data_IF_189566786613
#
_entry.id   IF_189566786613
#
_cell.length_a   1.000
_cell.length_b   1.000
_cell.length_c   1.000
_cell.angle_alpha   90.00
_cell.angle_beta   90.00
_cell.angle_gamma   90.00
#
_symmetry.space_group_name_H-M   'P 1'
#
loop_
_entity.id
_entity.type
_entity.pdbx_description
1 polymer ?
#
# COMPACT_ATOMS: atom_id res chain seq x y z
N UNK A 1 14.26 -5.75 -5.11
CA UNK A 1 13.68 -4.84 -4.60
C UNK A 1 14.56 -4.87 -3.08
N UNK A 2 15.37 -3.34 -2.73
CA UNK A 2 16.44 -3.64 -1.73
C UNK A 2 16.29 -1.66 -1.21
N UNK A 3 16.16 -1.71 -0.07
CA UNK A 3 16.22 -0.38 0.50
C UNK A 3 17.42 0.48 0.04
N UNK A 4 16.77 2.09 -0.72
CA UNK A 4 18.21 2.42 -1.28
C UNK A 4 18.35 3.66 -0.44
N UNK A 5 19.38 4.65 -0.26
CA UNK A 5 19.26 6.18 0.67
C UNK A 5 19.93 7.37 -0.27
N UNK A 6 18.85 7.97 -0.01
CA UNK A 6 18.52 9.83 -0.80
C UNK A 6 19.77 10.62 -0.01
N UNK A 7 20.55 11.17 0.07
CA UNK A 7 21.50 11.52 0.67
C UNK A 7 20.87 13.11 1.14
N UNK A 8 20.37 13.55 0.21
CA UNK A 8 20.05 15.21 0.15
C UNK A 8 18.55 15.26 1.22
N UNK A 9 17.95 13.98 1.28
CA UNK A 9 17.12 14.53 1.83
C UNK A 9 17.27 13.78 2.99
N UNK A 10 18.21 13.48 3.98
CA UNK A 10 18.72 12.66 5.12
C UNK A 10 18.57 14.30 6.19
N UNK A 11 18.18 14.20 7.22
CA UNK A 11 18.33 14.42 8.70
C UNK A 11 18.72 14.23 10.07
N UNK A 12 19.18 12.67 9.39
CA UNK A 12 20.11 12.08 10.74
C UNK A 12 18.74 11.70 11.90
N UNK A 13 18.00 11.36 11.22
CA UNK A 13 16.57 11.27 12.33
C UNK A 13 17.19 9.64 13.44
N UNK A 14 17.28 8.54 12.40
CA UNK A 14 17.67 7.17 13.07
C UNK A 14 16.48 6.54 13.05
N UNK A 15 15.13 7.03 12.62
CA UNK A 15 14.03 6.27 12.77
C UNK A 15 14.39 4.97 11.58
N UNK A 16 14.58 5.13 10.20
CA UNK A 16 14.43 3.84 9.28
C UNK A 16 16.04 2.52 10.10
N UNK A 17 16.60 3.25 11.10
CA UNK A 17 16.95 2.26 11.60
C UNK A 17 16.82 1.16 12.63
N UNK A 18 15.98 2.00 13.34
CA UNK A 18 15.05 2.19 14.68
C UNK A 18 13.79 0.90 14.18
N UNK A 19 13.29 1.06 13.11
CA UNK A 19 12.35 0.26 12.64
C UNK A 19 12.57 -0.97 11.96
N UNK A 20 13.82 -0.93 11.40
CA UNK A 20 14.26 -1.99 10.55
C UNK A 20 14.29 -3.14 11.54
N UNK A 21 13.19 -4.24 11.00
CA UNK A 21 13.32 -5.67 11.86
C UNK A 21 14.38 -6.51 11.32
N UNK A 22 15.21 -6.39 10.34
CA UNK A 22 16.19 -7.39 10.00
C UNK A 22 17.67 -6.68 10.57
N UNK A 23 17.63 -5.66 11.45
CA UNK A 23 18.58 -5.25 11.63
C UNK A 23 19.59 -4.90 10.66
N UNK A 24 19.05 -4.42 9.38
CA UNK A 24 19.76 -3.91 7.98
C UNK A 24 20.48 -2.49 7.66
N UNK A 25 20.09 -2.17 8.76
CA UNK A 25 20.52 -0.30 9.01
C UNK A 25 21.18 -0.03 10.11
N UNK A 26 21.96 0.80 10.25
CA UNK A 26 23.18 0.78 10.88
C UNK A 26 23.37 2.49 10.93
N UNK A 27 23.53 3.15 11.73
CA UNK A 27 23.49 4.70 11.93
C UNK A 27 25.09 4.82 12.53
N UNK A 28 25.55 5.93 10.82
CA UNK A 28 27.64 6.05 11.39
C UNK A 28 27.76 7.46 12.04
N UNK A 29 28.80 7.98 12.37
CA UNK A 29 28.62 9.15 13.30
C UNK A 29 27.64 10.34 12.43
N UNK A 30 27.35 11.44 12.97
CA UNK A 30 26.75 12.07 12.31
C UNK A 30 25.21 11.74 11.98
N UNK A 31 24.82 10.22 12.20
CA UNK A 31 23.64 9.98 11.69
C UNK A 31 22.88 9.25 10.67
N UNK A 32 23.89 9.22 10.01
CA UNK A 32 23.97 8.88 8.10
C UNK A 32 23.86 7.46 8.04
N UNK A 33 22.74 6.90 7.64
CA UNK A 33 22.18 5.88 7.49
C UNK A 33 23.39 4.61 6.51
N UNK A 34 23.79 3.49 6.76
CA UNK A 34 24.14 2.58 6.33
C UNK A 34 23.25 0.82 6.10
N UNK A 35 22.86 0.42 4.92
CA UNK A 35 22.28 -0.75 4.33
C UNK A 35 23.02 -1.23 3.93
N UNK A 36 23.16 -2.43 4.86
CA UNK A 36 23.63 -3.74 4.58
C UNK A 36 22.28 -4.07 3.46
N UNK A 37 22.86 -4.63 2.25
CA UNK A 37 22.36 -4.86 1.22
C UNK A 37 22.11 -6.46 1.04
N UNK A 38 22.81 -7.16 1.74
CA UNK A 38 22.43 -8.76 2.36
C UNK A 38 21.46 -8.54 2.53
N UNK A 39 21.33 -8.18 4.34
CA UNK A 39 20.38 -8.39 5.58
C UNK A 39 18.91 -7.46 4.83
N UNK A 40 19.16 -6.48 3.99
CA UNK A 40 18.00 -5.88 3.77
C UNK A 40 17.01 -6.65 2.98
N UNK A 41 16.09 -7.06 3.47
CA UNK A 41 14.62 -8.27 2.45
C UNK A 41 13.85 -7.14 1.57
N UNK A 42 13.70 -6.00 1.69
CA UNK A 42 13.01 -4.74 0.90
C UNK A 42 11.68 -4.61 1.26
N UNK A 43 11.60 -5.04 2.42
CA UNK A 43 10.01 -5.06 3.28
C UNK A 43 9.66 -3.52 3.43
N UNK A 44 10.23 -2.49 2.91
CA UNK A 44 10.12 -1.51 3.12
C UNK A 44 9.58 -0.77 4.17
N UNK A 45 9.55 -0.82 5.50
CA UNK A 45 9.24 -0.26 6.62
C UNK A 45 9.91 1.20 7.01
N UNK A 46 11.32 1.03 6.65
CA UNK A 46 12.00 2.24 6.83
C UNK A 46 11.91 3.25 5.98
N UNK A 47 11.50 2.91 4.90
CA UNK A 47 10.85 4.03 3.80
C UNK A 47 9.18 4.29 4.19
N UNK A 48 8.29 3.66 4.67
CA UNK A 48 7.22 4.41 5.31
C UNK A 48 7.38 5.30 6.36
N UNK A 49 8.34 4.75 7.50
CA UNK A 49 8.82 5.39 8.67
C UNK A 49 9.96 7.02 8.12
N UNK A 50 10.10 6.88 6.89
CA UNK A 50 11.15 8.22 6.84
C UNK A 50 9.99 9.68 5.95
N UNK A 51 9.74 10.51 7.20
CA UNK A 51 8.42 11.57 6.38
C UNK A 51 9.43 12.17 5.31
N UNK A 52 10.83 12.30 5.16
CA UNK A 52 11.40 12.85 4.36
C UNK A 52 11.79 12.21 2.99
N UNK A 53 11.38 10.78 2.87
CA UNK A 53 11.86 10.04 2.00
C UNK A 53 13.05 9.71 0.91
N UNK A 54 14.02 9.95 2.62
CA UNK A 54 15.41 9.83 2.15
C UNK A 54 15.81 8.38 1.81
N UNK A 55 14.64 7.32 2.07
CA UNK A 55 14.69 5.83 2.41
C UNK A 55 13.67 5.58 1.31
N UNK A 56 14.12 4.80 0.25
CA UNK A 56 13.09 4.43 -0.85
C UNK A 56 12.94 2.99 -0.84
N UNK A 57 12.59 1.98 -1.32
CA UNK A 57 12.40 1.03 -2.30
C UNK A 57 12.65 0.82 -3.53
N UNK A 58 13.06 0.24 -4.19
CA UNK A 58 13.92 -0.24 -5.20
C UNK A 58 12.45 -0.70 -6.09
N UNK A 59 12.25 -0.04 -7.09
CA UNK A 59 11.17 -0.68 -7.86
C UNK A 59 9.76 -0.22 -7.26
N UNK A 60 9.94 0.49 -5.84
CA UNK A 60 8.44 1.07 -5.31
C UNK A 60 9.14 2.58 -4.91
N UNK A 61 9.30 3.17 -5.26
CA UNK A 61 9.73 4.44 -5.11
C UNK A 61 8.62 5.38 -4.85
N UNK A 62 8.55 6.32 -3.89
CA UNK A 62 7.14 7.29 -3.50
C UNK A 62 6.59 7.99 -4.83
N UNK A 63 7.16 8.95 -5.55
CA UNK A 63 7.23 9.52 -6.88
C UNK A 63 6.55 8.62 -7.40
N UNK A 64 7.10 7.50 -7.93
CA UNK A 64 6.87 6.68 -9.18
C UNK A 64 4.98 5.91 -8.01
N UNK A 65 5.01 5.77 -7.33
CA UNK A 65 3.46 5.12 -6.75
C UNK A 65 2.44 6.57 -6.79
N UNK A 66 3.20 7.81 -6.30
CA UNK A 66 1.94 8.98 -7.01
C UNK A 66 1.81 8.91 -8.16
N UNK A 67 2.99 8.85 -9.00
CA UNK A 67 2.17 8.96 -10.47
C UNK A 67 1.22 8.07 -10.77
N UNK A 68 1.39 6.82 -10.59
CA UNK A 68 0.75 5.45 -10.63
C UNK A 68 -0.65 5.91 -10.37
N UNK A 69 -0.83 6.22 -8.86
CA UNK A 69 -2.07 6.60 -7.92
C UNK A 69 -2.93 7.43 -9.07
N UNK A 70 -2.16 8.63 -9.38
CA UNK A 70 -2.81 9.71 -10.14
C UNK A 70 -3.66 9.35 -11.42
N UNK A 71 -2.45 8.73 -11.91
CA UNK A 71 -2.86 8.00 -13.59
C UNK A 71 -3.87 7.07 -13.30
N UNK A 72 -4.16 6.17 -12.41
CA UNK A 72 -4.88 4.92 -12.06
C UNK A 72 -6.53 5.70 -11.47
N UNK A 73 -6.38 6.99 -11.29
CA UNK A 73 -7.72 7.69 -10.46
C UNK A 73 -8.47 8.72 -11.74
N UNK A 74 -7.50 8.50 -12.50
CA UNK A 74 -7.43 9.54 -13.79
C UNK A 74 -8.54 8.84 -14.95
N UNK A 75 -8.30 7.54 -15.22
CA UNK A 75 -8.68 6.67 -15.69
C UNK A 75 -9.46 6.13 -15.40
N UNK A 76 -10.01 5.47 -14.12
CA UNK A 76 -11.30 4.88 -13.50
C UNK A 76 -11.93 6.07 -13.20
N UNK A 77 -11.99 7.09 -12.88
CA UNK A 77 -13.15 8.54 -12.61
C UNK A 77 -13.34 8.27 -13.94
N UNK A 78 -12.83 8.54 -15.44
CA UNK A 78 -13.48 8.57 -16.72
C UNK A 78 -14.37 7.18 -17.09
N UNK A 79 -14.10 6.01 -16.18
CA UNK A 79 -15.22 4.63 -16.12
C UNK A 79 -16.68 5.03 -15.55
N UNK A 80 -16.08 5.54 -14.19
CA UNK A 80 -17.14 6.00 -13.69
C UNK A 80 -18.07 6.84 -14.28
N UNK A 81 -17.41 7.96 -14.95
CA UNK A 81 -18.34 8.74 -15.61
C UNK A 81 -19.52 8.30 -16.63
N UNK A 82 -19.17 6.59 -16.91
CA UNK A 82 -19.40 5.87 -18.19
C UNK A 82 -20.64 5.42 -17.62
N UNK A 83 -19.92 4.25 -16.73
CA UNK A 83 -20.88 3.33 -15.79
C UNK A 83 -21.72 3.54 -14.74
N UNK A 84 -21.79 4.49 -13.74
CA UNK A 84 -21.67 4.91 -12.80
C UNK A 84 -21.14 4.09 -11.53
N UNK A 85 -20.31 3.33 -11.71
CA UNK A 85 -19.70 2.19 -10.68
C UNK A 85 -18.88 2.72 -10.16
N UNK A 86 -18.28 2.51 -8.52
CA UNK A 86 -17.63 2.86 -7.64
C UNK A 86 -16.27 2.48 -8.50
N UNK A 87 -15.30 3.48 -8.16
CA UNK A 87 -13.60 2.78 -8.49
C UNK A 87 -13.40 2.93 -7.17
N UNK A 88 -12.11 1.67 -7.43
CA UNK A 88 -11.27 1.38 -6.01
C UNK A 88 -10.09 1.13 -6.81
N UNK A 89 -8.80 1.53 -5.47
CA UNK A 89 -7.60 1.03 -5.87
C UNK A 89 -7.16 0.04 -4.65
N UNK A 90 -7.10 -0.86 -5.57
CA UNK A 90 -6.10 -1.90 -4.43
C UNK A 90 -4.46 -2.19 -4.52
N UNK A 91 -3.95 -1.94 -3.00
CA UNK A 91 -2.69 -2.57 -2.62
C UNK A 91 -3.18 -3.50 -2.08
N UNK A 92 -1.93 -4.45 -3.03
CA UNK A 92 -1.58 -6.05 -2.94
C UNK A 92 -0.61 -6.28 -2.58
N UNK A 93 -0.11 -7.23 -1.42
CA UNK A 93 0.81 -7.46 -0.84
C UNK A 93 1.21 -8.48 -2.17
N UNK A 94 2.58 -8.37 -2.83
CA UNK A 94 3.51 -9.19 -3.70
C UNK A 94 2.93 -10.85 -3.21
N UNK A 95 2.83 -10.96 -1.67
CA UNK A 95 3.13 -12.29 -1.51
C UNK A 95 1.63 -13.00 -0.91
N UNK A 96 0.20 -11.98 -0.96
CA UNK A 96 -0.90 -12.64 -0.54
C UNK A 96 -1.64 -12.97 -1.10
N UNK A 97 -1.76 -12.73 -3.00
CA UNK A 97 -2.46 -12.85 -3.50
C UNK A 97 -1.51 -13.09 -5.03
N UNK A 98 -2.22 -13.83 -5.60
CA UNK A 98 -1.31 -14.27 -7.21
C UNK A 98 -2.01 -14.50 -8.36
N UNK A 99 -3.35 -15.02 -7.97
CA UNK A 99 -4.45 -15.34 -8.86
C UNK A 99 -4.85 -14.20 -9.24
N UNK A 100 -5.45 -13.02 -8.54
CA UNK A 100 -5.33 -11.57 -9.12
C UNK A 100 -5.00 -10.90 -10.47
N UNK A 101 -3.65 -11.19 -9.70
CA UNK A 101 -2.70 -10.79 -10.96
C UNK A 101 -2.22 -10.98 -12.29
N UNK A 102 -2.91 -12.15 -12.47
CA UNK A 102 -2.98 -12.77 -13.83
C UNK A 102 -3.88 -12.14 -14.58
N UNK A 103 -4.94 -11.49 -13.71
CA UNK A 103 -5.92 -10.90 -14.76
C UNK A 103 -5.50 -9.46 -14.57
N UNK A 104 -4.63 -8.43 -13.95
CA UNK A 104 -4.21 -7.40 -14.47
C UNK A 104 -3.56 -7.16 -15.65
N UNK A 105 -4.01 -6.06 -16.15
CA UNK A 105 -3.60 -6.19 -17.70
C UNK A 105 -3.10 -3.79 -17.34
N UNK A 106 -2.18 -3.53 -17.41
CA UNK A 106 -1.35 -2.26 -17.25
C UNK A 106 -1.83 -1.97 -16.32
N UNK A 107 -2.04 -2.58 -14.85
CA UNK A 107 -2.64 -1.94 -13.64
C UNK A 107 -3.82 -1.92 -13.50
N UNK A 108 -4.66 -2.17 -14.16
CA UNK A 108 -6.39 -2.09 -14.24
C UNK A 108 -6.74 -3.58 -13.76
N UNK A 109 -7.35 -4.06 -12.94
CA UNK A 109 -8.23 -5.58 -13.04
C UNK A 109 -9.13 -5.79 -13.74
N UNK A 110 -9.98 -4.55 -13.98
CA UNK A 110 -10.91 -3.92 -14.45
C UNK A 110 -11.23 -2.67 -14.71
N UNK A 111 -12.42 -1.82 -15.51
CA UNK A 111 -12.24 -0.95 -15.89
C UNK A 111 -12.76 0.24 -14.75
N UNK A 112 -13.42 -0.29 -13.27
CA UNK A 112 -13.68 0.85 -12.31
C UNK A 112 -12.28 0.47 -11.59
N UNK A 113 -11.59 -0.88 -11.47
CA UNK A 113 -10.28 -1.27 -10.36
C UNK A 113 -9.12 -1.70 -10.33
N UNK A 114 -8.55 -0.46 -10.25
CA UNK A 114 -6.62 -0.28 -10.11
C UNK A 114 -6.17 -1.27 -9.37
N UNK A 115 -4.26 -1.58 -9.22
CA UNK A 115 -4.28 -2.37 -8.53
C UNK A 115 -2.51 -2.08 -8.60
N UNK A 116 -1.91 -1.89 -7.47
CA UNK A 116 -0.70 -1.63 -6.80
C UNK A 116 -0.17 -2.60 -6.06
N UNK A 117 0.96 -3.65 -6.57
CA UNK A 117 1.62 -4.27 -5.82
C UNK A 117 2.22 -3.75 -5.12
N UNK A 118 2.33 -3.61 -3.59
CA UNK A 118 3.47 -3.42 -2.58
C UNK A 118 4.41 -4.47 -2.03
N UNK A 119 5.43 -4.63 -1.81
CA UNK A 119 6.65 -4.95 -1.98
C UNK A 119 6.29 -5.85 -0.35
N UNK A 120 5.58 -5.00 0.54
CA UNK A 120 4.95 -5.56 1.86
C UNK A 120 4.73 -4.90 2.68
N UNK A 121 3.21 -5.22 3.42
CA UNK A 121 2.58 -3.79 4.06
C UNK A 121 3.39 -2.89 5.18
N UNK A 122 4.45 -3.51 5.61
CA UNK A 122 5.26 -3.20 6.41
C UNK A 122 5.39 -1.51 5.87
N UNK A 123 5.84 -2.02 4.50
CA UNK A 123 6.33 -0.42 3.67
C UNK A 123 4.82 0.27 3.41
N UNK A 124 3.70 -0.05 3.38
CA UNK A 124 2.43 0.84 2.77
C UNK A 124 2.49 2.01 3.89
N UNK A 125 2.61 3.27 3.17
CA UNK A 125 2.85 4.51 4.07
C UNK A 125 1.32 4.80 3.87
N UNK A 126 0.55 5.52 5.16
CA UNK A 126 -0.59 5.33 5.33
C UNK A 126 -1.06 6.59 4.54
N UNK A 127 0.50 7.71 3.87
CA UNK A 127 0.10 8.66 3.23
C UNK A 127 -0.47 8.78 1.69
N UNK A 128 -0.65 7.27 1.34
CA UNK A 128 -1.03 6.58 -0.15
C UNK A 128 -2.33 6.50 -0.39
N UNK A 129 -2.89 6.11 1.34
CA UNK A 129 -4.28 5.93 0.97
C UNK A 129 -4.72 6.75 0.97
N UNK A 130 -4.35 7.83 1.83
CA UNK A 130 -5.11 9.15 1.92
C UNK A 130 -4.85 10.21 -0.02
N UNK A 131 -3.93 10.17 -0.76
CA UNK A 131 -3.67 10.34 -1.65
C UNK A 131 -4.64 9.78 -2.99
N UNK A 132 -4.71 8.31 -2.89
CA UNK A 132 -5.65 7.93 -3.42
C UNK A 132 -7.17 8.26 -2.94
N UNK A 133 -7.77 8.65 -2.07
CA UNK A 133 -9.19 9.35 -2.11
C UNK A 133 -8.76 10.42 -2.95
N UNK A 134 -7.71 11.56 -2.40
CA UNK A 134 -7.87 12.68 -3.30
C UNK A 134 -7.40 12.61 -5.02
N UNK A 135 -7.06 11.09 -5.13
CA UNK A 135 -7.17 11.18 -6.49
C UNK A 135 -8.41 10.76 -7.05
N UNK A 136 -9.51 10.72 -6.21
CA UNK A 136 -10.60 10.42 -6.92
C UNK A 136 -11.30 9.00 -6.73
N UNK A 137 -10.67 7.81 -6.25
CA UNK A 137 -11.12 6.85 -6.05
C UNK A 137 -11.95 6.71 -4.44
N UNK A 138 -13.23 6.04 -5.09
CA UNK A 138 -14.01 5.95 -4.23
C UNK A 138 -14.19 4.93 -2.96
N UNK A 139 -13.51 3.99 -2.82
CA UNK A 139 -12.80 3.19 -1.88
C UNK A 139 -11.34 2.52 -1.93
N UNK A 140 -10.56 2.19 -1.28
CA UNK A 140 -9.27 1.68 -1.05
C UNK A 140 -8.98 0.44 -0.66
N UNK A 141 -8.45 -0.48 -0.76
CA UNK A 141 -8.61 -1.83 -0.16
C UNK A 141 -7.14 -2.13 0.07
N UNK A 142 -6.70 -2.78 0.84
CA UNK A 142 -5.55 -3.24 1.56
C UNK A 142 -5.49 -4.91 0.85
N UNK A 143 -4.95 -5.66 0.59
CA UNK A 143 -4.81 -6.67 0.37
C UNK A 143 -3.64 -7.14 1.28
N UNK A 144 -3.84 -8.09 2.58
CA UNK A 144 -2.20 -8.05 3.43
C UNK A 144 -2.63 -10.21 3.37
N UNK A 145 -1.56 -10.54 4.16
CA UNK A 145 -1.48 -12.35 3.83
C UNK A 145 -1.81 -12.39 5.36
N UNK A 146 -2.73 -13.30 5.23
CA UNK A 146 -2.71 -14.02 6.95
C UNK A 146 -1.62 -14.15 7.54
N UNK A 147 -1.48 -13.71 9.04
CA UNK A 147 -0.58 -13.50 9.64
C UNK A 147 0.43 -14.54 9.80
N UNK A 148 -0.28 -15.95 10.32
CA UNK A 148 0.42 -17.08 10.12
C UNK A 148 1.32 -17.39 8.96
N UNK A 149 0.84 -16.90 7.69
CA UNK A 149 1.46 -17.29 6.50
C UNK A 149 2.23 -15.48 5.91
N UNK A 150 2.84 -14.68 6.37
CA UNK A 150 3.07 -13.81 6.23
C UNK A 150 4.88 -14.04 5.37
N UNK A 151 4.95 -13.85 4.91
CA UNK A 151 6.34 -14.22 4.32
C UNK A 151 7.64 -13.64 4.55
N UNK A 152 7.53 -12.27 5.30
CA UNK A 152 8.61 -11.75 5.67
C UNK A 152 8.01 -11.23 7.37
N UNK A 153 7.35 -12.21 7.75
CA UNK A 153 6.88 -12.12 9.03
C UNK A 153 6.24 -10.54 9.45
N UNK A 154 5.38 -10.46 10.40
CA UNK A 154 4.56 -9.14 11.27
C UNK A 154 4.13 -8.32 9.95
N UNK A 155 4.28 -8.73 8.98
CA UNK A 155 3.60 -7.44 7.78
C UNK A 155 1.96 -7.31 8.05
N UNK A 156 1.28 -8.18 8.27
CA UNK A 156 -0.02 -7.79 8.58
C UNK A 156 -0.48 -7.35 9.88
N UNK A 157 0.59 -7.62 10.40
CA UNK A 157 0.29 -7.15 11.85
C UNK A 157 0.68 -5.43 12.15
N UNK A 158 1.83 -5.34 11.51
CA UNK A 158 2.49 -3.85 10.93
C UNK A 158 0.99 -2.95 10.42
N UNK A 159 1.06 -3.85 9.09
CA UNK A 159 -0.58 -2.79 8.51
C UNK A 159 -1.30 -2.63 9.35
N UNK A 160 -1.81 -3.45 10.21
CA UNK A 160 -3.13 -3.53 10.67
C UNK A 160 -3.01 -2.04 11.71
N UNK A 161 -1.70 -2.31 12.75
CA UNK A 161 -1.60 -0.87 13.56
C UNK A 161 -1.33 0.37 12.95
N UNK A 162 -0.58 0.37 11.81
CA UNK A 162 -0.58 1.72 10.74
C UNK A 162 -2.01 1.94 10.08
N UNK A 163 -3.13 0.64 9.81
CA UNK A 163 -4.50 0.99 9.47
C UNK A 163 -5.03 1.97 11.36
N UNK A 164 -4.73 1.15 12.39
CA UNK A 164 -6.07 2.01 13.61
C UNK A 164 -5.23 3.75 13.51
N UNK A 165 -4.12 4.10 13.03
CA UNK A 165 -3.65 5.18 13.20
C UNK A 165 -4.36 6.00 11.78
N UNK A 166 -4.61 5.31 10.74
CA UNK A 166 -4.89 6.18 9.24
C UNK A 166 -6.39 5.99 9.15
N UNK A 167 -7.32 5.41 10.03
CA UNK A 167 -8.69 4.99 10.48
C UNK A 167 -8.97 6.04 11.10
N UNK A 168 -8.53 6.69 12.08
CA UNK A 168 -8.45 8.04 12.86
C UNK A 168 -8.57 9.10 11.80
N UNK A 169 -7.79 9.15 10.87
CA UNK A 169 -7.81 10.37 10.30
C UNK A 169 -9.00 10.38 9.64
N UNK A 170 -8.85 8.78 8.90
CA UNK A 170 -10.29 9.01 8.03
C UNK A 170 -10.92 8.81 8.50
N UNK A 171 -11.94 8.71 9.72
CA UNK A 171 -12.78 9.29 10.38
C UNK A 171 -13.04 10.70 10.80
N UNK A 172 -12.21 10.93 10.58
CA UNK A 172 -12.36 12.44 10.50
C UNK A 172 -12.56 13.42 9.19
N UNK A 173 -11.92 12.72 8.31
CA UNK A 173 -12.63 12.76 7.16
C UNK A 173 -14.22 12.19 6.11
N UNK A 174 -14.44 11.48 6.94
CA UNK A 174 -15.32 10.87 6.52
C UNK A 174 -15.49 9.65 5.52
N UNK A 175 -14.13 9.23 5.36
CA UNK A 175 -13.73 8.35 4.79
C UNK A 175 -13.48 6.69 5.20
N UNK A 176 -13.88 6.14 6.55
CA UNK A 176 -13.57 5.11 7.26
C UNK A 176 -14.01 4.71 7.06
N UNK A 177 -15.49 4.39 6.17
CA UNK A 177 -15.91 3.66 5.81
C UNK A 177 -15.84 3.00 4.01
N UNK A 178 -14.72 3.52 3.74
CA UNK A 178 -14.07 3.34 2.46
C UNK A 178 -12.96 2.92 2.61
N UNK A 179 -12.34 2.42 3.36
CA UNK A 179 -11.07 1.68 3.58
C UNK A 179 -11.26 0.14 3.99
N UNK A 180 -10.97 -0.38 3.67
CA UNK A 180 -10.99 -2.22 4.43
C UNK A 180 -9.37 -2.35 4.12
N UNK A 181 -8.89 -3.20 4.78
CA UNK A 181 -8.13 -4.42 5.30
C UNK A 181 -8.85 -5.91 4.93
N UNK A 182 -7.95 -6.73 3.54
CA UNK A 182 -8.60 -8.07 3.67
C UNK A 182 -7.40 -8.90 3.92
N UNK A 183 -7.71 -9.89 4.52
CA UNK A 183 -6.49 -11.23 4.50
C UNK A 183 -6.73 -11.87 3.51
N UNK A 184 -6.12 -11.92 2.38
CA UNK A 184 -6.29 -12.88 1.64
C UNK A 184 -4.58 -14.23 1.23
N UNK A 185 -4.70 -15.70 0.67
CA UNK A 185 -3.66 -16.15 0.94
C UNK A 185 -3.88 -16.89 -0.78
N UNK A 186 -2.99 -17.34 -1.71
CA UNK A 186 -2.90 -17.83 -2.88
C UNK A 186 -3.39 -19.24 -2.67
N UNK A 187 -3.76 -19.84 -1.56
CA UNK A 187 -4.22 -21.47 -1.36
C UNK A 187 -5.63 -21.39 -1.97
N UNK A 188 -6.45 -20.14 -1.56
CA UNK A 188 -8.20 -19.98 -1.70
C UNK A 188 -8.33 -18.93 -3.16
N UNK A 189 -8.46 -19.54 -4.55
CA UNK A 189 -9.03 -19.48 -5.32
C UNK A 189 -10.41 -18.70 -5.16
N UNK A 190 -10.44 -17.54 -5.82
CA UNK A 190 -11.90 -16.71 -6.15
C UNK A 190 -12.21 -15.82 -5.05
N UNK A 191 -11.81 -15.94 -3.79
CA UNK A 191 -11.91 -15.32 -2.25
C UNK A 191 -12.01 -13.89 -2.48
N UNK A 192 -10.76 -13.25 -2.54
CA UNK A 192 -10.91 -11.95 -3.70
C UNK A 192 -11.74 -11.41 -4.24
N UNK A 193 -12.34 -11.71 -5.65
CA UNK A 193 -12.96 -11.79 -6.45
C UNK A 193 -14.57 -11.33 -5.96
N UNK A 194 -14.70 -12.56 -4.70
CA UNK A 194 -15.80 -12.30 -3.99
C UNK A 194 -16.05 -11.31 -2.92
N UNK A 195 -14.88 -11.02 -2.25
CA UNK A 195 -14.71 -10.08 -1.47
C UNK A 195 -14.91 -8.40 -2.15
N UNK A 196 -14.10 -8.21 -3.21
CA UNK A 196 -14.15 -6.79 -4.22
C UNK A 196 -15.68 -6.88 -4.54
N UNK A 197 -15.99 -7.85 -5.00
CA UNK A 197 -17.51 -7.29 -5.42
C UNK A 197 -18.42 -6.86 -3.81
N UNK A 198 -18.33 -7.75 -2.75
CA UNK A 198 -19.12 -7.07 -1.98
C UNK A 198 -18.30 -5.73 -1.14
N UNK A 199 -17.47 -5.44 -1.30
CA UNK A 199 -16.70 -4.67 -1.05
C UNK A 199 -17.69 -3.45 -2.35
N UNK A 200 -17.51 -3.19 -3.44
CA UNK A 200 -18.22 -2.82 -4.53
C UNK A 200 -19.37 -2.15 -3.64
N UNK A 201 -20.13 -3.33 -4.19
CA UNK A 201 -21.56 -2.95 -3.39
C UNK A 201 -22.00 -2.53 -2.29
N UNK A 202 -21.12 -2.15 -0.83
CA UNK A 202 -20.84 -1.67 -0.38
C UNK A 202 -20.36 0.14 -0.55
N UNK A 203 -19.85 0.22 -0.81
CA UNK A 203 -19.36 1.59 -1.70
C UNK A 203 -20.73 2.40 -2.88
N UNK A 204 -21.04 1.13 -2.74
CA UNK A 204 -22.48 1.92 -4.40
C UNK A 204 -23.67 2.22 -2.79
N UNK A 205 -24.03 1.84 -2.18
CA UNK A 205 -24.38 1.77 -1.04
C UNK A 205 -24.78 3.15 -0.24
N UNK A 206 -23.06 3.54 -0.29
CA UNK A 206 -22.80 5.12 0.59
C UNK A 206 -22.93 5.89 -0.45
N UNK A 207 -22.72 5.83 -1.81
CA UNK A 207 -23.21 7.12 -2.88
C UNK A 207 -24.75 7.23 -2.67
N UNK A 208 -25.53 6.37 -2.26
CA UNK A 208 -26.64 6.90 -2.63
C UNK A 208 -27.42 7.52 -1.26
N UNK A 209 -26.70 7.94 0.00
CA UNK A 209 -27.00 8.82 1.12
C UNK A 209 -26.68 10.35 0.79
#
# INVERSE_FOLDING_TARGET
MKAVYVTENCVGCGKCAFVCPYDAITLQPGGTPVIDQASCVGCGACASACPHQAIQIEGYEYDSISSLIQTYGAVTKEAKAKNGKPTILVFSCQWAEFSALDKVKNGLLDENTALIEVPCFKGLDPALVIEAFYSGFDGVLAIVCPEEKCKLEKGTVIAEQNAIALEKVLEKLNLKEKFEIYRATPVYLNQFDSFLKEFSNRLSSLHTR
#
